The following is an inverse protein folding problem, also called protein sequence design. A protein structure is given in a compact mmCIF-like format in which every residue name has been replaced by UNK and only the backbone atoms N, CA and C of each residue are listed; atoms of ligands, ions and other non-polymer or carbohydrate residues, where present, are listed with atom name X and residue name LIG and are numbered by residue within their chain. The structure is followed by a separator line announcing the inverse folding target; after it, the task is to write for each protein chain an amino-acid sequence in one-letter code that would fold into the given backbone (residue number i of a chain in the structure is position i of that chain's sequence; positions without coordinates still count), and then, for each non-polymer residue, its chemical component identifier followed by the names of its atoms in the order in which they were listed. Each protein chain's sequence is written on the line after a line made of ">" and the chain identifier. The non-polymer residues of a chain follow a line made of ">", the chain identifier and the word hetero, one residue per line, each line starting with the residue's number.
data_IF_722947504301
#
_entry.id   IF_722947504301
#
_cell.length_a   1.000
_cell.length_b   1.000
_cell.length_c   1.000
_cell.angle_alpha   90.00
_cell.angle_beta   90.00
_cell.angle_gamma   90.00
#
_symmetry.space_group_name_H-M   'P 1'
#
loop_
_entity.id
_entity.type
_entity.pdbx_description
1 polymer ?
#
# COMPACT_ATOMS: atom_id res chain seq x y z
N UNK A 1 -8.72 -16.29 19.40
CA UNK A 1 -8.34 -15.75 18.41
C UNK A 1 -8.50 -14.58 17.67
N UNK A 2 -7.92 -13.67 17.74
CA UNK A 2 -8.76 -12.44 17.01
C UNK A 2 -9.30 -12.77 15.66
N UNK A 3 -10.46 -12.45 14.98
CA UNK A 3 -10.51 -12.68 13.38
C UNK A 3 -9.81 -11.95 12.70
N UNK A 4 -9.35 -13.04 12.04
CA UNK A 4 -8.59 -12.61 10.84
C UNK A 4 -9.24 -11.59 9.57
N UNK A 5 -8.73 -10.15 9.50
CA UNK A 5 -8.72 -9.29 8.81
C UNK A 5 -9.01 -9.55 7.31
N UNK A 6 -9.60 -10.02 6.89
CA UNK A 6 -9.61 -10.22 5.31
C UNK A 6 -9.39 -9.32 4.60
N UNK A 7 -9.61 -7.99 5.00
CA UNK A 7 -9.38 -6.33 4.45
C UNK A 7 -7.39 -6.46 4.40
N UNK A 8 -6.97 -6.86 5.46
CA UNK A 8 -5.54 -6.27 5.49
C UNK A 8 -4.99 -7.44 4.94
N UNK A 9 -5.42 -7.94 4.58
CA UNK A 9 -4.80 -9.09 4.05
C UNK A 9 -4.91 -9.50 2.48
N UNK A 10 -6.05 -9.24 1.98
CA UNK A 10 -6.26 -8.63 0.67
C UNK A 10 -5.27 -6.88 0.39
N UNK A 11 -5.43 -6.05 0.61
CA UNK A 11 -4.25 -5.18 0.88
C UNK A 11 -3.29 -5.39 0.94
N UNK A 12 -2.12 -5.76 1.75
CA UNK A 12 -1.01 -6.73 1.77
C UNK A 12 -0.95 -7.35 0.22
N UNK A 13 -1.59 -8.39 -0.19
CA UNK A 13 -1.41 -9.25 -1.47
C UNK A 13 -1.60 -8.52 -2.39
N UNK A 14 -2.41 -7.23 -2.49
CA UNK A 14 -2.38 -6.61 -3.89
C UNK A 14 -1.28 -5.40 -3.79
N UNK A 15 -0.61 -5.35 -1.99
CA UNK A 15 0.15 -3.97 -2.43
C UNK A 15 1.67 -4.90 -2.70
N UNK A 16 1.79 -6.28 -2.37
CA UNK A 16 2.70 -7.36 -2.66
C UNK A 16 3.05 -7.17 -4.52
N UNK A 17 1.73 -7.64 -4.91
CA UNK A 17 1.49 -7.49 -6.65
C UNK A 17 1.68 -6.60 -7.28
N UNK A 18 1.56 -5.00 -6.75
CA UNK A 18 2.34 -4.03 -7.08
C UNK A 18 3.65 -3.77 -7.03
N UNK A 19 4.02 -3.96 -6.07
CA UNK A 19 5.83 -3.85 -5.70
C UNK A 19 6.41 -5.23 -6.60
N UNK A 20 6.24 -6.24 -6.70
CA UNK A 20 6.59 -7.53 -8.03
C UNK A 20 6.68 -6.70 -9.03
N UNK A 21 5.27 -6.23 -9.48
CA UNK A 21 5.09 -5.89 -10.92
C UNK A 21 6.08 -4.45 -11.44
N UNK A 22 6.06 -3.94 -10.41
CA UNK A 22 7.18 -2.67 -10.41
C UNK A 22 8.72 -3.02 -10.52
N UNK A 23 8.68 -3.96 -9.64
CA UNK A 23 10.63 -4.62 -9.83
C UNK A 23 10.58 -4.78 -11.19
N UNK A 24 9.92 -5.98 -11.47
CA UNK A 24 9.70 -6.05 -13.00
C UNK A 24 9.56 -5.17 -14.26
N UNK A 25 9.28 -4.38 -13.57
CA UNK A 25 8.86 -3.30 -14.92
C UNK A 25 10.05 -2.34 -14.86
N UNK A 26 10.28 -1.90 -13.60
CA UNK A 26 10.97 -0.45 -13.20
C UNK A 26 12.59 -0.86 -12.88
N UNK A 27 12.65 -1.87 -12.80
CA UNK A 27 13.96 -2.43 -11.65
C UNK A 27 14.03 -2.56 -10.75
N UNK A 28 14.75 -3.64 -10.05
CA UNK A 28 15.06 -3.63 -8.51
C UNK A 28 14.82 -2.37 -7.94
N UNK A 29 15.25 -1.32 -7.97
CA UNK A 29 15.04 0.16 -6.85
C UNK A 29 13.28 0.33 -7.06
N UNK A 30 12.51 0.16 -8.28
CA UNK A 30 11.26 0.69 -7.97
C UNK A 30 10.45 0.25 -7.71
N UNK A 31 10.78 -1.52 -7.24
CA UNK A 31 9.68 -2.38 -6.63
C UNK A 31 10.14 -2.41 -5.36
N UNK A 32 11.78 -2.45 -4.70
CA UNK A 32 12.38 -1.83 -3.52
C UNK A 32 11.58 -0.89 -3.25
N UNK A 33 11.68 0.16 -3.97
CA UNK A 33 10.83 1.52 -3.44
C UNK A 33 9.51 1.34 -2.96
N UNK A 34 8.79 0.88 -3.65
CA UNK A 34 7.74 0.34 -2.66
C UNK A 34 7.53 -1.04 -1.99
N UNK A 35 7.88 -1.37 -1.99
CA UNK A 35 7.87 -2.47 -0.75
C UNK A 35 8.21 -1.55 0.60
N UNK A 36 9.45 -0.88 0.61
CA UNK A 36 9.46 0.45 1.49
C UNK A 36 8.67 0.93 1.88
N UNK A 37 8.25 1.69 1.01
CA UNK A 37 6.87 2.62 1.46
C UNK A 37 5.94 1.90 1.86
N UNK A 38 5.49 0.95 2.04
CA UNK A 38 4.73 0.01 2.22
C UNK A 38 4.83 0.01 4.02
N UNK A 39 6.24 0.28 4.68
CA UNK A 39 6.63 -0.48 5.66
C UNK A 39 6.51 1.06 6.48
N UNK A 40 7.25 1.85 5.93
CA UNK A 40 7.63 3.05 6.25
C UNK A 40 6.66 4.66 6.19
N UNK A 41 5.64 4.31 5.15
CA UNK A 41 4.78 5.15 4.80
C UNK A 41 3.17 4.61 5.30
N UNK A 42 3.00 3.54 4.58
CA UNK A 42 1.71 3.11 4.85
C UNK A 42 1.34 2.73 6.07
N UNK A 43 2.05 1.55 6.95
CA UNK A 43 1.83 1.27 7.96
C UNK A 43 1.05 2.56 9.28
N UNK A 44 2.71 3.29 8.99
CA UNK A 44 2.46 4.49 10.40
C UNK A 44 1.00 5.34 9.81
N UNK A 45 1.24 5.90 8.43
CA UNK A 45 -0.30 6.43 8.52
C UNK A 45 -1.78 5.72 9.06
N UNK A 46 -1.74 4.51 8.74
CA UNK A 46 -2.51 3.46 9.44
C UNK A 46 -2.65 3.66 10.92
N UNK A 47 -1.73 3.39 11.22
CA UNK A 47 -1.72 3.26 12.59
C UNK A 47 -1.89 5.08 13.30
N UNK A 48 -1.59 5.68 12.49
CA UNK A 48 -1.83 7.27 13.20
C UNK A 48 -3.45 7.87 13.04
N UNK A 49 -4.00 7.59 11.88
CA UNK A 49 -5.58 7.39 11.33
C UNK A 49 -5.90 6.86 12.34
N UNK A 50 -5.90 5.61 12.65
CA UNK A 50 -6.66 4.42 13.86
C UNK A 50 -6.37 5.08 14.62
N UNK A 51 -5.56 5.53 15.58
CA UNK A 51 -5.10 6.32 16.61
C UNK A 51 -6.64 7.67 16.90
N UNK A 52 -6.46 8.25 15.97
CA UNK A 52 -6.62 9.61 16.31
C UNK A 52 -8.53 9.47 15.94
N UNK A 53 -9.04 8.38 14.84
CA UNK A 53 -10.24 8.87 14.63
C UNK A 53 -11.07 7.57 14.75
N UNK A 54 -10.46 6.18 15.42
CA UNK A 54 -11.19 5.35 15.73
C UNK A 54 -11.91 4.66 14.56
N UNK A 55 -11.85 5.19 13.54
CA UNK A 55 -12.83 4.55 12.39
C UNK A 55 -12.24 3.85 11.67
N UNK A 56 -11.94 2.48 11.62
CA UNK A 56 -11.58 1.60 10.50
C UNK A 56 -12.62 1.70 8.96
N UNK A 57 -13.48 2.49 8.92
CA UNK A 57 -13.84 2.51 7.47
C UNK A 57 -13.13 3.60 6.84
N UNK A 58 -12.65 4.61 7.44
CA UNK A 58 -11.56 5.71 7.43
C UNK A 58 -9.83 5.60 6.69
N UNK A 59 -10.07 4.27 7.98
CA UNK A 59 -8.54 3.66 8.14
C UNK A 59 -8.10 2.74 6.88
N UNK A 60 -9.36 2.09 6.09
CA UNK A 60 -9.30 1.09 4.78
C UNK A 60 -9.02 2.03 3.41
N UNK A 61 -10.30 3.45 3.69
CA UNK A 61 -10.30 4.70 2.52
C UNK A 61 -8.61 4.79 2.27
N UNK A 62 -8.17 5.52 3.62
CA UNK A 62 -6.93 5.65 3.18
C UNK A 62 -5.85 4.86 2.90
N UNK A 63 -6.17 3.60 3.33
CA UNK A 63 -4.84 2.65 2.76
C UNK A 63 -5.01 2.31 1.33
N UNK A 64 -6.24 1.92 0.76
CA UNK A 64 -6.55 1.94 -0.46
C UNK A 64 -6.35 2.55 -1.64
N UNK A 65 -6.22 4.05 -1.15
CA UNK A 65 -6.11 5.48 -1.73
C UNK A 65 -4.68 5.13 -1.86
N UNK A 66 -3.67 5.25 -0.89
CA UNK A 66 -2.19 5.12 -0.77
C UNK A 66 -2.07 3.90 -1.65
N UNK A 67 -2.63 3.06 -2.04
CA UNK A 67 -2.79 1.97 -3.34
C UNK A 67 -2.98 2.35 -4.40
N UNK A 68 -4.29 2.93 -4.84
CA UNK A 68 -3.91 3.64 -5.54
C UNK A 68 -2.94 5.28 -6.48
N UNK A 69 -3.13 5.38 -5.18
CA UNK A 69 -2.21 6.81 -5.84
C UNK A 69 -0.63 6.39 -6.49
N UNK A 70 0.17 5.22 -5.75
CA UNK A 70 1.26 4.33 -5.85
C UNK A 70 1.04 3.74 -7.06
N UNK A 71 -0.38 3.25 -7.37
CA UNK A 71 -0.21 2.45 -9.01
C UNK A 71 -0.09 3.00 -9.92
N UNK A 72 -1.01 4.24 -9.55
CA UNK A 72 -0.47 5.17 -10.76
C UNK A 72 0.27 6.01 -10.89
N UNK A 73 1.25 6.08 -9.95
CA UNK A 73 2.65 6.68 -9.55
C UNK A 73 3.58 6.09 -10.89
N UNK A 74 3.08 5.08 -10.70
CA UNK A 74 3.84 3.50 -11.19
C UNK A 74 4.01 3.68 -12.87
N UNK A 75 2.22 3.59 -13.25
CA UNK A 75 1.97 3.72 -14.21
C UNK A 75 2.71 5.38 -15.14
N UNK A 76 2.02 6.64 -14.53
CA UNK A 76 2.88 7.80 -14.79
C UNK A 76 4.22 7.40 -15.60
N UNK A 77 5.05 6.61 -14.32
CA UNK A 77 6.88 6.66 -14.42
C UNK A 77 7.11 5.28 -15.63
N UNK A 78 6.01 4.92 -16.57
CA UNK A 78 6.59 4.17 -17.39
C UNK A 78 5.33 4.87 -19.06
N UNK A 79 4.89 5.64 -19.12
CA UNK A 79 4.04 6.11 -20.08
C UNK A 79 5.31 7.41 -20.14
N UNK A 80 5.88 7.85 -19.40
CA UNK A 80 6.95 8.89 -20.01
C UNK A 80 8.56 8.11 -19.91
#
# INVERSE_FOLDING_TARGET
>A
MPPLNLDALAFAVAWAALALLAGMVGGFWMGGGLALALLVVVMPLSAFTLSKTGDFALERKVRWAMFAAAALGLIVTRVF
#
